data_IF_280288648977
#
_entry.id   IF_280288648977
#
_cell.length_a   1.000
_cell.length_b   1.000
_cell.length_c   1.000
_cell.angle_alpha   90.00
_cell.angle_beta   90.00
_cell.angle_gamma   90.00
#
_symmetry.space_group_name_H-M   'P 1'
#
loop_
_entity.id
_entity.type
_entity.pdbx_description
1 polymer ?
#
# COMPACT_ATOMS: atom_id res chain seq x y z
N UNK A 1 0.42 37.61 -24.66
CA UNK A 1 -0.97 37.02 -24.38
C UNK A 1 -1.74 35.86 -23.67
N UNK A 2 -1.78 36.31 -22.75
CA UNK A 2 -1.75 35.30 -21.39
C UNK A 2 -3.83 35.17 -21.32
N UNK A 3 -3.76 34.02 -22.07
CA UNK A 3 -5.55 33.46 -22.43
C UNK A 3 -5.62 32.85 -20.70
N UNK A 4 -6.44 34.03 -20.41
CA UNK A 4 -7.15 33.45 -18.86
C UNK A 4 -8.04 31.62 -18.90
N UNK A 5 -7.48 30.92 -18.31
CA UNK A 5 -7.79 29.36 -18.16
C UNK A 5 -9.64 30.21 -17.46
N UNK A 6 -10.78 30.16 -18.42
CA UNK A 6 -11.69 30.05 -17.83
C UNK A 6 -12.10 28.67 -16.67
N UNK A 7 -11.78 29.20 -15.37
CA UNK A 7 -12.27 28.08 -14.46
C UNK A 7 -13.92 28.03 -14.13
N UNK A 8 -14.49 28.72 -14.96
CA UNK A 8 -15.83 29.03 -14.91
C UNK A 8 -16.80 27.50 -15.36
N UNK A 9 -16.42 26.36 -15.72
CA UNK A 9 -17.36 25.23 -16.80
C UNK A 9 -16.04 23.54 -16.53
N UNK A 10 -15.80 24.00 -14.74
CA UNK A 10 -16.03 22.63 -14.26
C UNK A 10 -17.55 22.27 -14.05
N UNK A 11 -18.18 21.65 -14.61
CA UNK A 11 -19.43 20.77 -14.94
C UNK A 11 -19.40 20.19 -14.07
N UNK A 12 -20.18 19.87 -12.75
CA UNK A 12 -20.91 19.40 -12.34
C UNK A 12 -20.42 17.60 -12.78
N UNK A 13 -19.11 17.20 -12.73
CA UNK A 13 -19.25 15.88 -12.73
C UNK A 13 -19.46 15.44 -11.49
N UNK A 14 -21.39 15.23 -11.36
CA UNK A 14 -22.11 14.02 -10.66
C UNK A 14 -21.63 13.14 -10.85
N UNK A 15 -20.95 12.17 -9.71
CA UNK A 15 -20.68 11.31 -9.54
C UNK A 15 -21.82 11.10 -8.57
N UNK A 16 -22.70 10.65 -9.38
CA UNK A 16 -23.72 10.17 -8.40
C UNK A 16 -23.03 8.77 -8.14
N UNK A 17 -22.79 9.02 -6.89
CA UNK A 17 -21.76 7.70 -6.19
C UNK A 17 -24.11 6.89 -5.55
N UNK A 18 -23.98 6.05 -6.79
CA UNK A 18 -25.22 5.18 -6.73
C UNK A 18 -24.62 3.58 -6.19
N UNK A 19 -24.82 3.50 -4.58
CA UNK A 19 -24.30 2.44 -3.85
C UNK A 19 -23.80 2.45 -2.52
N UNK A 20 -23.44 2.04 -1.30
CA UNK A 20 -22.88 1.66 -0.58
C UNK A 20 -21.80 1.78 -1.06
N UNK A 21 -21.00 2.77 -0.28
CA UNK A 21 -19.47 2.83 -0.50
C UNK A 21 -18.91 1.45 -0.75
N UNK A 22 -17.69 1.32 -1.32
CA UNK A 22 -16.80 0.32 -1.32
C UNK A 22 -16.34 -0.62 0.16
N UNK A 23 -16.15 0.55 1.34
CA UNK A 23 -15.59 -0.03 2.31
C UNK A 23 -17.15 -0.52 3.55
N UNK A 24 -17.89 0.30 2.56
CA UNK A 24 -19.42 -0.34 3.66
C UNK A 24 -20.14 -1.79 3.00
N UNK A 25 -19.97 -1.95 1.76
CA UNK A 25 -20.16 -3.16 0.92
C UNK A 25 -18.79 -4.12 0.99
N UNK A 26 -17.65 -4.12 1.48
CA UNK A 26 -16.75 -4.65 1.71
C UNK A 26 -16.48 -5.03 2.90
N UNK A 27 -16.57 -4.29 3.70
CA UNK A 27 -16.13 -4.56 4.98
C UNK A 27 -17.65 -4.71 5.80
N UNK A 28 -17.44 -5.63 6.36
CA UNK A 28 -19.30 -5.66 7.47
C UNK A 28 -18.30 -5.09 9.08
N UNK A 29 -19.49 -4.88 10.06
CA UNK A 29 -18.97 -4.17 11.21
C UNK A 29 -18.07 -5.17 11.91
N UNK A 30 -17.66 -6.41 11.93
CA UNK A 30 -16.64 -7.06 12.93
C UNK A 30 -15.64 -7.03 11.78
N UNK A 31 -15.44 -6.89 10.56
CA UNK A 31 -13.82 -6.76 10.40
C UNK A 31 -13.65 -4.90 9.99
N UNK A 32 -14.36 -4.28 10.13
CA UNK A 32 -14.13 -2.46 10.74
C UNK A 32 -13.75 -2.87 11.89
N UNK A 33 -13.94 -3.11 12.70
CA UNK A 33 -13.70 -3.18 14.29
C UNK A 33 -11.74 -4.13 14.28
N UNK A 34 -11.71 -5.37 13.76
CA UNK A 34 -11.21 -5.83 13.44
C UNK A 34 -9.60 -5.30 12.79
N UNK A 35 -9.94 -3.99 11.83
CA UNK A 35 -9.19 -3.69 11.03
C UNK A 35 -8.46 -2.04 11.84
N UNK A 36 -9.37 -1.53 12.73
CA UNK A 36 -9.23 -0.50 14.01
C UNK A 36 -8.24 -1.30 15.35
N UNK A 37 -8.59 -2.19 15.55
CA UNK A 37 -7.86 -2.99 16.61
C UNK A 37 -6.10 -3.23 15.55
N UNK A 38 -6.17 -4.26 14.87
CA UNK A 38 -4.82 -4.47 14.33
C UNK A 38 -4.02 -3.75 13.79
N UNK A 39 -4.47 -2.22 13.23
CA UNK A 39 -3.75 -1.49 12.20
C UNK A 39 -3.85 -0.22 13.22
N UNK A 40 -4.92 0.41 14.32
CA UNK A 40 -4.80 1.50 14.75
C UNK A 40 -3.87 1.66 15.65
N UNK A 41 -3.18 0.24 16.61
CA UNK A 41 -2.46 0.96 17.54
C UNK A 41 -0.98 0.47 16.79
N UNK A 42 -0.17 1.33 17.34
CA UNK A 42 1.23 0.91 17.16
C UNK A 42 2.14 -0.32 18.17
N UNK A 43 1.54 -0.46 19.50
CA UNK A 43 1.57 -1.71 20.46
C UNK A 43 1.08 -2.94 19.65
N UNK A 44 -0.44 -2.84 19.29
CA UNK A 44 -0.80 -4.41 18.48
C UNK A 44 -0.24 -4.50 17.08
N UNK A 45 0.45 -3.92 16.48
CA UNK A 45 1.19 -3.68 15.30
C UNK A 45 2.20 -4.57 15.54
N UNK A 46 3.17 -4.01 16.26
CA UNK A 46 4.09 -4.77 17.22
C UNK A 46 4.27 -5.63 17.73
N UNK A 47 3.25 -6.51 18.61
CA UNK A 47 2.98 -7.51 19.15
C UNK A 47 2.58 -8.33 18.00
N UNK A 48 2.15 -8.41 17.03
CA UNK A 48 1.90 -9.04 15.69
C UNK A 48 2.99 -9.40 15.19
N UNK A 49 3.67 -8.47 14.91
CA UNK A 49 4.85 -8.59 14.40
C UNK A 49 6.05 -9.32 15.04
N UNK A 50 6.18 -9.40 16.92
CA UNK A 50 6.82 -10.27 17.29
C UNK A 50 6.65 -11.36 17.35
N UNK A 51 4.99 -11.77 17.81
CA UNK A 51 4.22 -13.27 17.26
C UNK A 51 4.91 -13.78 15.71
N UNK A 52 4.70 -13.21 15.47
CA UNK A 52 5.03 -13.53 13.40
C UNK A 52 6.10 -14.00 13.13
N UNK A 53 7.16 -13.22 13.86
CA UNK A 53 8.92 -13.74 13.99
C UNK A 53 8.99 -14.80 14.92
N UNK A 54 8.52 -14.75 15.84
CA UNK A 54 8.51 -16.69 17.01
C UNK A 54 8.52 -17.28 16.23
N UNK A 55 7.42 -17.47 15.33
CA UNK A 55 6.68 -18.57 14.98
C UNK A 55 7.30 -18.42 13.46
N UNK A 56 7.04 -17.89 12.57
CA UNK A 56 7.91 -18.09 11.61
C UNK A 56 8.82 -17.60 10.74
N UNK A 57 10.09 -16.67 11.73
CA UNK A 57 11.22 -16.93 10.93
C UNK A 57 12.06 -17.09 10.93
N UNK A 58 12.78 -18.10 9.64
CA UNK A 58 13.59 -18.20 9.38
C UNK A 58 14.73 -17.29 9.00
N UNK A 59 15.63 -17.70 9.35
CA UNK A 59 16.88 -16.46 9.00
C UNK A 59 17.78 -17.44 7.46
N UNK A 60 17.43 -16.22 6.35
CA UNK A 60 18.03 -16.65 5.13
C UNK A 60 18.87 -15.38 4.58
N UNK A 61 19.77 -15.91 3.90
CA UNK A 61 20.70 -14.59 3.58
C UNK A 61 19.51 -13.76 1.89
N UNK A 62 19.43 -12.72 2.43
CA UNK A 62 18.72 -12.11 1.21
C UNK A 62 19.30 -10.58 0.88
N UNK A 63 20.43 -10.48 1.07
CA UNK A 63 21.50 -9.31 1.11
C UNK A 63 22.14 -9.49 -0.46
N UNK A 64 22.25 -10.65 -0.48
CA UNK A 64 23.24 -10.99 -1.87
C UNK A 64 21.70 -10.28 -3.44
N UNK A 65 20.82 -10.35 -3.03
CA UNK A 65 19.78 -10.69 -4.11
C UNK A 65 19.14 -9.33 -4.47
N UNK A 66 18.85 -9.07 -5.58
CA UNK A 66 18.23 -7.95 -6.20
C UNK A 66 16.65 -8.04 -6.10
N UNK A 67 16.39 -7.41 -5.21
CA UNK A 67 15.23 -6.62 -4.58
C UNK A 67 14.60 -5.39 -5.20
N UNK A 68 13.34 -5.05 -5.70
CA UNK A 68 13.04 -4.33 -5.92
C UNK A 68 12.14 -2.82 -5.46
N UNK A 69 12.20 -1.88 -5.23
CA UNK A 69 11.65 -1.11 -4.81
C UNK A 69 11.41 -0.06 -5.96
N UNK A 70 9.83 0.39 -5.94
CA UNK A 70 9.00 1.28 -6.33
C UNK A 70 8.84 2.12 -5.60
N UNK A 71 9.35 3.78 -6.30
CA UNK A 71 8.71 4.75 -5.54
C UNK A 71 8.58 5.82 -6.21
N UNK A 72 8.34 6.92 -6.02
CA UNK A 72 8.04 8.40 -6.87
C UNK A 72 6.43 9.23 -6.34
N UNK A 73 6.23 9.97 -7.31
CA UNK A 73 5.30 10.70 -7.01
C UNK A 73 3.87 9.88 -6.87
N UNK A 74 2.82 10.03 -6.42
CA UNK A 74 1.70 9.01 -6.39
C UNK A 74 0.99 9.47 -7.60
N UNK A 75 0.26 8.91 -8.75
CA UNK A 75 -0.17 8.71 -10.17
C UNK A 75 0.74 8.47 -11.01
N UNK A 76 2.17 8.47 -10.82
CA UNK A 76 2.96 8.37 -11.58
C UNK A 76 3.28 6.76 -12.65
N UNK A 77 2.06 6.33 -11.97
CA UNK A 77 2.29 4.78 -12.75
C UNK A 77 2.62 3.21 -11.74
N UNK A 78 3.00 3.68 -10.66
CA UNK A 78 3.88 2.50 -9.91
C UNK A 78 3.09 1.54 -9.47
N UNK A 79 1.31 1.62 -9.44
CA UNK A 79 1.10 0.22 -8.99
C UNK A 79 0.71 -0.45 -10.72
N UNK A 80 0.59 0.13 -11.61
CA UNK A 80 0.73 -1.00 -12.94
C UNK A 80 1.99 -1.30 -12.72
N UNK A 81 3.50 -0.50 -12.78
CA UNK A 81 4.53 -1.38 -12.84
C UNK A 81 4.67 -2.22 -11.72
N UNK A 82 4.25 -1.96 -10.50
CA UNK A 82 3.77 -3.45 -9.36
C UNK A 82 3.60 -4.63 -9.88
N UNK A 83 2.17 -4.19 -10.69
CA UNK A 83 1.15 -5.68 -11.30
C UNK A 83 2.37 -5.79 -11.99
N UNK A 84 2.52 -5.51 -13.48
CA UNK A 84 3.38 -5.75 -13.81
C UNK A 84 4.81 -6.51 -13.83
N UNK A 85 5.42 -6.41 -12.54
CA UNK A 85 6.37 -6.85 -11.84
C UNK A 85 6.00 -8.03 -11.18
N UNK A 86 5.31 -8.09 -10.43
CA UNK A 86 4.77 -9.50 -9.34
C UNK A 86 4.27 -10.68 -10.48
N UNK A 87 2.93 -9.99 -11.73
CA UNK A 87 3.10 -11.29 -12.76
C UNK A 87 3.91 -11.97 -13.29
N UNK A 88 5.35 -11.47 -13.06
CA UNK A 88 6.17 -12.48 -13.41
C UNK A 88 7.00 -13.26 -12.79
N UNK A 89 5.94 -14.06 -11.52
CA UNK A 89 6.22 -14.72 -10.47
C UNK A 89 7.96 -15.08 -10.18
N UNK A 90 8.48 -13.82 -10.34
CA UNK A 90 9.85 -13.78 -9.50
C UNK A 90 10.27 -13.21 -8.25
N UNK A 91 8.78 -12.58 -7.73
CA UNK A 91 8.68 -11.54 -6.47
C UNK A 91 7.99 -11.95 -5.90
N UNK A 92 7.89 -11.49 -4.59
CA UNK A 92 7.15 -12.01 -3.18
C UNK A 92 7.05 -10.28 -2.78
N UNK A 93 5.50 -10.07 -2.56
CA UNK A 93 5.05 -8.68 -2.26
C UNK A 93 3.76 -9.25 -1.01
N UNK A 94 3.66 -7.77 -0.27
CA UNK A 94 2.39 -8.22 0.70
C UNK A 94 0.68 -7.97 -0.17
N UNK A 95 0.18 -8.23 -0.25
CA UNK A 95 -1.12 -8.50 -0.86
C UNK A 95 -2.78 -7.71 0.17
N UNK A 96 -3.11 -7.72 -0.96
CA UNK A 96 -4.75 -7.69 -0.12
C UNK A 96 -5.18 -8.55 1.01
N UNK A 97 -4.82 -10.00 0.54
CA UNK A 97 -5.03 -11.01 1.33
C UNK A 97 -4.70 -11.12 2.78
N UNK A 98 -3.32 -10.08 3.01
CA UNK A 98 -2.76 -9.87 4.46
C UNK A 98 -3.54 -8.98 5.25
N UNK A 99 -4.36 -8.31 4.44
CA UNK A 99 -5.18 -7.64 5.75
C UNK A 99 -6.25 -7.84 6.32
N UNK A 100 -6.44 -7.78 7.67
CA UNK A 100 -5.80 -6.60 8.52
C UNK A 100 -4.51 -6.63 9.25
N UNK A 101 -3.73 -8.39 9.11
CA UNK A 101 -2.44 -8.66 9.31
C UNK A 101 -1.34 -8.42 8.68
N UNK A 102 -1.45 -6.99 8.03
CA UNK A 102 0.10 -6.97 7.79
C UNK A 102 1.35 -7.01 8.29
N UNK A 103 1.07 -6.65 9.48
CA UNK A 103 2.34 -6.74 10.29
C UNK A 103 2.63 -8.39 10.59
N UNK A 104 1.60 -9.16 10.14
CA UNK A 104 1.90 -10.93 10.24
C UNK A 104 1.66 -11.91 9.25
N UNK A 105 2.00 -11.69 7.82
CA UNK A 105 1.84 -12.16 6.58
C UNK A 105 1.54 -13.40 6.77
N UNK A 106 2.33 -14.17 7.15
CA UNK A 106 1.88 -16.02 7.72
C UNK A 106 0.73 -16.10 8.36
N UNK A 107 0.76 -15.32 9.78
CA UNK A 107 -0.77 -15.54 10.21
C UNK A 107 -1.97 -14.87 9.53
N UNK A 108 -1.89 -14.15 8.62
CA UNK A 108 -2.64 -13.60 7.58
C UNK A 108 -3.37 -14.86 7.00
N UNK A 109 -2.53 -15.84 6.55
CA UNK A 109 -2.91 -17.26 5.83
C UNK A 109 -4.50 -17.73 7.02
N UNK A 110 -4.27 -17.71 7.86
CA UNK A 110 -5.29 -18.58 9.12
C UNK A 110 -7.08 -17.50 8.44
N UNK A 111 -6.50 -16.53 8.56
CA UNK A 111 -7.71 -15.39 8.46
C UNK A 111 -8.76 -15.40 6.42
N UNK A 112 -7.98 -15.95 6.17
CA UNK A 112 -7.98 -15.63 4.63
C UNK A 112 -9.45 -15.98 4.13
N UNK A 113 -10.18 -15.07 3.13
CA UNK A 113 -11.33 -15.74 2.71
C UNK A 113 -10.81 -16.56 1.65
N UNK A 114 -12.08 -17.44 1.01
CA UNK A 114 -11.67 -18.23 0.24
C UNK A 114 -11.97 -17.76 -1.01
N UNK A 115 -13.86 -16.43 -1.17
CA UNK A 115 -14.03 -15.95 -2.46
C UNK A 115 -13.96 -14.24 -2.76
N UNK A 116 -13.04 -13.91 -3.16
CA UNK A 116 -13.54 -12.36 -3.65
C UNK A 116 -13.75 -12.76 -4.73
N UNK A 117 -14.18 -11.86 -5.46
CA UNK A 117 -14.22 -11.59 -6.73
C UNK A 117 -13.52 -10.18 -7.27
N UNK A 118 -12.79 -10.28 -8.17
CA UNK A 118 -11.95 -9.32 -8.95
C UNK A 118 -12.90 -7.82 -9.28
N UNK A 119 -12.67 -6.71 -8.74
CA UNK A 119 -13.30 -5.70 -8.95
C UNK A 119 -12.58 -4.37 -8.73
N UNK A 120 -12.77 -3.17 -9.81
CA UNK A 120 -12.05 -2.10 -10.01
C UNK A 120 -11.69 -1.49 -8.61
N UNK A 121 -10.43 -1.16 -8.49
CA UNK A 121 -10.21 -0.74 -7.30
C UNK A 121 -10.83 0.70 -6.93
N UNK A 122 -10.58 1.64 -6.02
CA UNK A 122 -11.30 2.78 -5.38
C UNK A 122 -11.16 3.81 -5.89
N UNK A 123 -9.81 4.08 -6.58
CA UNK A 123 -9.47 4.78 -7.38
C UNK A 123 -9.50 5.32 -8.72
N UNK A 124 -10.48 4.52 -8.91
CA UNK A 124 -11.34 4.23 -10.43
C UNK A 124 -10.52 4.61 -11.34
N UNK A 125 -9.40 4.05 -11.71
CA UNK A 125 -8.21 4.26 -12.35
C UNK A 125 -7.80 3.18 -13.75
N UNK A 126 -8.88 2.59 -13.40
CA UNK A 126 -9.24 1.16 -14.36
C UNK A 126 -8.12 -0.24 -14.32
N UNK A 127 -7.57 0.16 -12.87
CA UNK A 127 -6.91 -1.38 -12.17
C UNK A 127 -7.82 -1.86 -11.76
N UNK A 128 -8.05 -3.17 -11.70
CA UNK A 128 -8.77 -4.23 -11.42
C UNK A 128 -7.89 -5.08 -10.13
N UNK A 129 -8.41 -5.26 -9.02
CA UNK A 129 -7.71 -6.14 -7.99
C UNK A 129 -8.78 -7.02 -7.60
N UNK A 130 -7.62 -7.87 -6.54
CA UNK A 130 -8.46 -9.12 -5.54
C UNK A 130 -7.63 -9.32 -4.77
N UNK A 131 -7.96 -10.48 -3.67
CA UNK A 131 -7.09 -11.32 -2.66
C UNK A 131 -5.91 -11.11 -2.97
N UNK A 132 -5.28 -12.02 -4.26
CA UNK A 132 -3.92 -12.20 -4.80
C UNK A 132 -3.17 -10.59 -5.00
N UNK A 133 -3.84 -9.51 -5.16
CA UNK A 133 -3.36 -7.92 -6.26
C UNK A 133 -2.03 -7.94 -5.20
N UNK A 134 -0.66 -7.71 -5.60
CA UNK A 134 -0.19 -6.63 -4.27
C UNK A 134 -0.08 -5.42 -4.54
N UNK A 135 -0.37 -4.56 -3.15
CA UNK A 135 -0.05 -3.79 -2.98
C UNK A 135 0.44 -2.87 -1.85
N UNK A 136 0.67 -1.60 -1.61
CA UNK A 136 1.65 -0.64 -1.06
C UNK A 136 1.39 -0.60 0.26
N UNK A 137 1.33 -1.78 1.23
CA UNK A 137 1.68 -2.03 2.60
C UNK A 137 2.28 -1.65 3.19
N UNK A 138 3.31 -1.49 2.91
CA UNK A 138 5.06 -1.35 3.54
C UNK A 138 4.84 -0.47 4.32
N UNK A 139 4.36 0.68 4.44
CA UNK A 139 4.12 1.65 5.09
C UNK A 139 3.41 1.53 6.78
N UNK A 140 2.58 0.54 6.78
CA UNK A 140 2.25 0.01 8.15
C UNK A 140 3.63 -0.63 8.53
N UNK A 141 4.58 -1.19 8.41
CA UNK A 141 6.00 -1.46 8.87
C UNK A 141 6.57 -0.43 9.47
N UNK A 142 7.20 0.55 8.13
CA UNK A 142 7.90 1.80 8.44
C UNK A 142 7.01 2.90 9.41
N UNK A 143 6.06 2.64 9.27
CA UNK A 143 5.13 3.84 10.52
C UNK A 143 5.13 3.02 12.15
N UNK A 144 5.39 1.61 12.12
CA UNK A 144 5.17 1.12 13.42
C UNK A 144 6.72 1.10 14.11
N UNK A 145 7.63 1.65 13.89
CA UNK A 145 9.03 1.83 13.89
C UNK A 145 9.68 2.92 13.80
N UNK A 146 10.61 2.99 14.80
CA UNK A 146 11.55 4.41 14.85
C UNK A 146 12.95 4.15 13.61
N UNK A 147 13.70 5.03 13.65
CA UNK A 147 14.86 4.91 12.51
C UNK A 147 15.73 3.61 13.31
N UNK A 148 15.95 3.72 14.22
CA UNK A 148 17.15 2.60 15.05
C UNK A 148 16.08 0.78 15.12
N UNK A 149 14.85 1.18 15.28
CA UNK A 149 14.29 -0.02 15.49
C UNK A 149 13.75 -1.21 13.55
N UNK A 150 13.90 0.13 12.85
CA UNK A 150 13.92 -0.03 11.38
C UNK A 150 15.20 -0.68 10.65
N UNK A 151 16.53 -0.04 11.10
CA UNK A 151 17.21 -0.86 10.68
C UNK A 151 17.83 -2.24 11.34
N UNK A 152 17.42 -2.46 12.86
CA UNK A 152 17.38 -3.88 12.99
C UNK A 152 16.02 -4.64 12.64
N UNK A 153 15.43 -4.47 12.31
CA UNK A 153 14.06 -5.02 11.84
C UNK A 153 13.65 -5.39 10.24
N UNK A 154 14.30 -4.34 9.45
CA UNK A 154 13.61 -4.18 8.29
C UNK A 154 14.09 -5.62 7.35
N UNK A 155 15.35 -6.24 7.61
CA UNK A 155 15.61 -7.48 7.18
C UNK A 155 14.36 -8.78 7.70
N UNK A 156 14.30 -8.85 9.00
CA UNK A 156 13.57 -9.56 9.44
C UNK A 156 12.24 -9.40 8.80
N UNK A 157 11.64 -8.27 8.78
CA UNK A 157 10.13 -7.98 7.90
C UNK A 157 10.39 -8.40 6.49
N UNK A 158 11.29 -8.18 5.94
CA UNK A 158 11.78 -8.60 3.90
C UNK A 158 11.95 -9.92 4.30
N UNK A 159 12.12 -10.43 5.25
CA UNK A 159 12.16 -12.31 5.60
C UNK A 159 10.96 -12.71 5.54
N UNK A 160 10.13 -12.27 5.93
CA UNK A 160 8.88 -13.14 6.76
C UNK A 160 8.09 -13.03 5.66
N UNK A 161 7.77 -11.37 4.97
CA UNK A 161 7.00 -11.42 3.66
C UNK A 161 7.75 -12.41 2.74
N UNK A 162 8.72 -12.61 2.33
CA UNK A 162 9.37 -13.64 1.25
C UNK A 162 8.99 -15.25 1.64
N UNK A 163 8.82 -15.66 3.16
CA UNK A 163 8.52 -16.39 3.29
C UNK A 163 7.03 -17.14 3.24
N UNK A 164 6.51 -15.81 3.59
CA UNK A 164 4.82 -16.12 3.26
C UNK A 164 4.48 -16.38 1.50
N UNK A 165 5.46 -16.55 0.57
CA UNK A 165 5.11 -16.88 -0.66
C UNK A 165 6.21 -17.60 -1.85
N UNK A 166 7.11 -18.39 -0.93
CA UNK A 166 8.15 -19.10 -1.12
C UNK A 166 9.24 -18.49 -2.39
N UNK A 167 9.60 -17.51 -2.38
CA UNK A 167 9.74 -16.66 -3.66
C UNK A 167 11.28 -15.94 -3.29
N UNK A 168 11.66 -15.65 -4.39
CA UNK A 168 13.48 -15.47 -3.99
C UNK A 168 13.70 -13.71 -3.52
N UNK A 169 12.92 -13.04 -4.53
CA UNK A 169 13.09 -11.53 -4.20
C UNK A 169 11.71 -10.58 -3.68
N UNK A 170 12.13 -9.78 -2.98
CA UNK A 170 10.98 -9.09 -2.40
C UNK A 170 11.00 -7.67 -3.54
N UNK A 171 9.45 -7.08 -3.55
CA UNK A 171 9.23 -6.27 -4.60
C UNK A 171 7.96 -5.17 -3.43
N UNK A 172 8.75 -4.34 -3.13
CA UNK A 172 8.36 -3.49 -2.53
C UNK A 172 7.63 -1.99 -3.51
N UNK A 173 6.56 -1.69 -3.02
CA UNK A 173 6.12 -0.32 -3.94
C UNK A 173 5.27 0.45 -2.55
N UNK A 174 6.36 1.53 -2.52
CA UNK A 174 5.96 2.76 -1.51
C UNK A 174 6.22 4.08 -1.80
N UNK A 175 5.73 5.08 -2.00
CA UNK A 175 6.09 6.46 -2.55
C UNK A 175 6.98 7.05 -1.88
N UNK A 176 6.93 6.82 -0.58
CA UNK A 176 7.72 7.47 0.42
C UNK A 176 9.12 6.56 0.47
N UNK A 177 9.32 5.94 -0.21
CA UNK A 177 10.82 4.31 -0.22
C UNK A 177 12.28 5.27 -0.51
N UNK A 178 11.74 6.73 -1.03
CA UNK A 178 12.87 7.76 -1.61
C UNK A 178 12.98 8.27 -0.24
N UNK A 179 12.67 8.49 0.93
CA UNK A 179 13.12 8.89 2.29
C UNK A 179 14.41 7.45 2.94
N UNK A 180 14.20 6.75 2.22
CA UNK A 180 14.68 5.42 2.91
C UNK A 180 15.84 4.90 1.80
N UNK A 181 15.95 5.66 0.87
CA UNK A 181 16.96 4.69 0.01
C UNK A 181 18.39 4.54 0.71
N UNK A 182 19.08 5.28 1.47
CA UNK A 182 20.35 5.01 2.13
C UNK A 182 19.63 3.73 3.38
N UNK A 183 18.96 4.17 3.89
CA UNK A 183 18.70 2.48 5.08
C UNK A 183 18.46 1.52 4.30
N UNK A 184 17.53 1.72 2.90
CA UNK A 184 17.62 0.21 2.36
C UNK A 184 18.34 -0.31 1.66
N UNK A 185 19.42 1.00 1.21
CA UNK A 185 20.77 0.26 0.71
C UNK A 185 21.89 -0.05 1.80
N UNK A 186 21.92 0.43 2.53
CA UNK A 186 22.96 -0.16 3.45
C UNK A 186 22.33 -1.17 4.32
N UNK A 187 21.48 -1.95 4.32
CA UNK A 187 20.73 -3.40 4.59
C UNK A 187 20.79 -4.46 3.11
N UNK A 188 20.41 -3.89 2.09
CA UNK A 188 20.21 -4.85 0.91
C UNK A 188 21.13 -4.11 -0.14
N UNK A 189 21.95 -4.27 -0.17
CA UNK A 189 23.28 -3.33 -1.28
C UNK A 189 22.93 -3.57 -2.78
N UNK A 190 22.25 -4.92 -3.23
CA UNK A 190 22.09 -5.11 -4.64
C UNK A 190 20.57 -4.74 -4.93
N UNK A 191 19.96 -3.76 -3.64
CA UNK A 191 18.65 -3.67 -4.78
C UNK A 191 18.97 -2.71 -5.52
N UNK A 192 17.27 -2.62 -6.25
CA UNK A 192 17.32 -1.80 -7.31
C UNK A 192 16.05 -0.76 -6.53
N UNK A 193 16.42 0.37 -7.11
CA UNK A 193 14.95 1.33 -6.80
C UNK A 193 14.01 2.09 -8.78
N UNK A 194 13.20 2.02 -8.84
CA UNK A 194 12.60 2.19 -9.74
C UNK A 194 11.62 3.85 -9.48
N UNK A 195 12.19 4.39 -10.77
CA UNK A 195 10.92 6.17 -10.64
C UNK A 195 9.80 6.01 -11.28
N UNK A 196 9.23 5.73 -11.81
CA UNK A 196 8.42 5.98 -12.90
C UNK A 196 8.30 7.39 -13.18
N UNK A 197 8.40 8.34 -14.09
CA UNK A 197 8.01 9.45 -14.61
C UNK A 197 7.03 9.18 -15.36
N UNK A 198 6.40 10.86 -15.39
CA UNK A 198 5.13 10.91 -15.63
C UNK A 198 5.27 12.16 -16.23
N UNK A 199 4.50 12.66 -17.37
CA UNK A 199 4.53 13.89 -18.49
C UNK A 199 3.47 14.97 -17.28
N UNK A 200 4.43 15.61 -17.31
CA UNK A 200 3.68 16.91 -15.95
C UNK A 200 2.82 17.64 -15.62
N UNK A 201 1.97 18.31 -17.01
CA UNK A 201 0.21 18.54 -17.20
C UNK A 201 -0.53 17.70 -16.73
N UNK A 202 -0.19 16.12 -17.77
CA UNK A 202 -1.59 14.71 -17.29
C UNK A 202 -1.12 14.67 -15.76
N UNK A 203 -0.33 14.30 -15.33
CA UNK A 203 0.47 13.87 -13.63
C UNK A 203 -0.54 14.99 -12.85
N UNK A 204 -0.20 16.21 -13.15
CA UNK A 204 -0.72 17.50 -12.24
C UNK A 204 -2.17 17.37 -12.49
N UNK A 205 -2.69 16.90 -13.52
CA UNK A 205 -4.62 17.19 -13.64
C UNK A 205 -4.90 15.84 -12.85
N UNK A 206 -4.15 14.64 -12.79
CA UNK A 206 -4.67 12.80 -11.97
C UNK A 206 -4.44 13.78 -10.60
N UNK A 207 -3.03 13.98 -10.53
CA UNK A 207 -2.99 14.82 -8.57
C UNK A 207 -4.11 15.12 -8.29
N UNK A 208 -4.72 16.39 -8.78
CA UNK A 208 -6.30 17.44 -8.54
C UNK A 208 -7.13 16.22 -8.63
N UNK A 209 -7.43 15.43 -9.55
CA UNK A 209 -8.52 14.85 -9.71
C UNK A 209 -8.72 13.96 -8.83
N UNK A 210 -7.70 12.98 -8.18
CA UNK A 210 -7.32 12.39 -7.36
C UNK A 210 -7.40 12.85 -5.83
N UNK A 211 -6.97 13.99 -5.50
CA UNK A 211 -6.97 14.49 -4.32
C UNK A 211 -8.56 15.09 -4.11
N UNK A 212 -9.27 15.38 -4.71
CA UNK A 212 -10.87 15.71 -4.94
C UNK A 212 -12.02 14.73 -4.86
N UNK A 213 -11.34 13.61 -5.30
CA UNK A 213 -12.27 12.26 -5.27
C UNK A 213 -12.21 12.11 -3.93
N UNK A 214 -10.94 11.64 -3.39
CA UNK A 214 -10.40 11.20 -1.81
C UNK A 214 -11.27 12.15 -0.91
N UNK A 215 -10.79 13.55 -0.66
CA UNK A 215 -11.39 14.69 0.37
C UNK A 215 -12.90 14.31 0.23
N UNK A 216 -14.17 14.24 -0.73
CA UNK A 216 -15.36 13.74 -0.82
C UNK A 216 -15.38 12.18 0.02
N UNK A 217 -14.89 11.50 -0.69
CA UNK A 217 -14.85 10.53 -0.03
C UNK A 217 -14.58 10.04 1.77
N UNK A 218 -13.74 10.91 1.87
CA UNK A 218 -13.22 11.16 3.44
C UNK A 218 -14.19 11.40 4.47
N UNK A 219 -14.65 12.92 3.71
CA UNK A 219 -15.90 13.44 4.36
C UNK A 219 -17.29 12.35 4.44
N UNK A 220 -17.53 11.87 3.62
CA UNK A 220 -18.65 10.86 3.50
C UNK A 220 -18.73 9.69 4.41
N UNK A 221 -17.22 9.00 4.17
CA UNK A 221 -17.30 7.80 5.01
C UNK A 221 -15.86 7.88 5.71
N UNK A 222 -16.00 7.81 7.67
CA UNK A 222 -15.37 8.31 8.42
C UNK A 222 -14.48 6.83 8.33
N UNK A 223 -14.84 5.51 8.20
CA UNK A 223 -13.92 3.90 8.55
C UNK A 223 -13.04 4.87 7.06
N UNK A 224 -13.17 5.22 6.02
CA UNK A 224 -11.96 5.14 4.81
C UNK A 224 -11.08 6.46 5.10
N UNK A 225 -11.68 6.95 5.62
CA UNK A 225 -10.57 8.18 6.19
C UNK A 225 -9.25 7.18 7.61
N UNK A 226 -10.56 6.70 8.61
CA UNK A 226 -9.13 5.70 9.20
C UNK A 226 -8.49 4.66 8.64
N UNK A 227 -9.18 3.75 7.72
CA UNK A 227 -8.39 3.26 6.88
C UNK A 227 -7.36 3.43 6.20
N UNK A 228 -7.41 4.72 5.45
CA UNK A 228 -6.10 5.52 4.45
C UNK A 228 -5.35 5.87 5.74
N UNK A 229 -5.50 6.31 7.09
CA UNK A 229 -4.59 6.39 7.66
C UNK A 229 -3.64 5.55 8.62
N UNK A 230 -4.28 4.51 8.74
CA UNK A 230 -3.08 3.01 8.82
C UNK A 230 -2.61 2.68 8.24
N UNK A 231 -2.51 2.72 6.72
CA UNK A 231 -1.58 2.11 5.56
C UNK A 231 -0.81 3.53 5.34
N UNK A 232 -1.00 4.49 6.63
CA UNK A 232 0.29 5.46 6.08
C UNK A 232 -0.44 6.28 4.73
N UNK A 233 -1.62 6.56 3.86
CA UNK A 233 -2.05 6.67 2.94
C UNK A 233 -2.58 8.50 3.23
N UNK A 234 -1.40 9.48 3.27
CA UNK A 234 -1.48 10.71 3.38
C UNK A 234 -1.62 11.87 2.27
N UNK A 235 -1.05 11.01 0.90
CA UNK A 235 -0.90 11.98 0.06
C UNK A 235 -2.02 12.36 -0.39
N UNK A 236 -3.67 12.31 -0.33
CA UNK A 236 -4.56 12.60 -0.73
C UNK A 236 -5.73 12.88 0.10
N UNK A 237 -6.57 13.71 -0.14
CA UNK A 237 -8.02 14.09 0.98
C UNK A 237 -7.62 14.84 1.78
N UNK A 238 -8.26 14.55 3.03
CA UNK A 238 -8.39 16.04 4.10
C UNK A 238 -7.23 15.84 4.75
N UNK A 239 -6.69 14.78 5.14
CA UNK A 239 -5.43 14.47 5.93
C UNK A 239 -3.96 14.99 4.85
N UNK A 240 -4.30 15.44 3.92
CA UNK A 240 -3.03 15.67 3.19
C UNK A 240 -2.40 16.98 3.56
#
# INVERSE_FOLDING_TARGET
MVTKLNIGTMTKIDYKLKGKAFYEKNYNFFQRILHDITLGSKFIKKSLYEIEKIIYLKKIEIQNQKHIFITGLPRSGTTILLNFLYSSNNFCSLKYSNMPFIMAPNISRLFQKKNFTSQERYHKDGIMFDLNSPEAFDEVFFSSFDTSEIKNEFLNYVQLVLQYENNKRYLSKNNSNYKRIEIILSLLPNSLFIIPIREPLQHSYSLLTQNYHFYKLQRRYDFARRYMNYLGHHTFGINH
#
